data_IF_866295483280
#
_entry.id   IF_866295483280
#
_cell.length_a   1.000
_cell.length_b   1.000
_cell.length_c   1.000
_cell.angle_alpha   90.00
_cell.angle_beta   90.00
_cell.angle_gamma   90.00
#
_symmetry.space_group_name_H-M   'P 1'
#
loop_
_entity.id
_entity.type
_entity.pdbx_description
1 polymer ?
#
# COMPACT_ATOMS: atom_id res chain seq x y z
N UNK A 1 30.79 55.77 22.35
CA UNK A 1 29.72 55.60 22.27
C UNK A 1 29.15 54.92 20.62
N UNK A 2 30.08 54.61 20.29
CA UNK A 2 29.75 52.57 20.01
C UNK A 2 28.25 52.30 19.04
N UNK A 3 28.71 51.89 17.67
CA UNK A 3 27.83 51.40 16.97
C UNK A 3 26.11 50.95 17.36
N UNK A 4 25.67 51.22 16.25
CA UNK A 4 24.38 50.45 16.01
C UNK A 4 24.81 49.22 15.49
N UNK A 5 24.38 48.32 15.96
CA UNK A 5 24.79 46.97 16.29
C UNK A 5 23.84 46.11 14.43
N UNK A 6 24.97 45.88 13.37
CA UNK A 6 24.39 44.64 12.18
C UNK A 6 24.10 43.66 13.51
N UNK A 7 22.33 43.62 13.27
CA UNK A 7 21.97 42.30 13.61
C UNK A 7 21.18 42.10 12.22
N UNK A 8 22.33 41.76 11.08
CA UNK A 8 21.22 40.71 9.91
C UNK A 8 20.90 39.73 10.61
N UNK A 9 19.58 39.63 10.40
CA UNK A 9 18.76 38.07 10.71
C UNK A 9 19.10 37.36 9.44
N UNK A 10 20.08 36.81 10.30
CA UNK A 10 20.38 34.66 9.81
C UNK A 10 19.45 34.20 9.74
N UNK A 11 17.55 34.83 8.85
CA UNK A 11 16.94 33.28 8.31
C UNK A 11 18.08 33.03 6.85
N UNK A 12 18.03 32.13 7.20
CA UNK A 12 18.40 30.85 6.32
C UNK A 12 17.99 29.65 6.93
N UNK A 13 16.26 30.00 6.39
CA UNK A 13 15.32 28.79 6.30
C UNK A 13 15.92 27.91 4.73
N UNK A 14 17.05 27.31 4.76
CA UNK A 14 17.39 26.37 3.89
C UNK A 14 15.58 26.42 3.33
N UNK A 15 15.12 26.52 2.09
CA UNK A 15 14.48 25.94 1.37
C UNK A 15 14.74 24.31 1.49
N UNK A 16 14.03 23.59 1.81
CA UNK A 16 13.90 22.11 2.03
C UNK A 16 13.09 21.51 0.63
N UNK A 17 13.86 20.79 -0.10
CA UNK A 17 13.17 20.17 -1.37
C UNK A 17 12.95 18.96 -1.24
N UNK A 18 11.61 18.44 -0.54
CA UNK A 18 11.78 17.02 -0.59
C UNK A 18 11.89 16.41 -1.95
N UNK A 19 10.82 16.85 -3.35
CA UNK A 19 11.13 16.05 -4.07
C UNK A 19 12.65 16.26 -4.78
N UNK A 20 13.18 16.76 -4.86
CA UNK A 20 14.81 17.02 -4.68
C UNK A 20 15.63 15.90 -4.19
N UNK A 21 15.50 15.80 -2.92
CA UNK A 21 16.48 15.44 -2.37
C UNK A 21 16.02 13.75 -2.30
N UNK A 22 14.35 13.37 -2.17
CA UNK A 22 14.69 12.05 -2.82
C UNK A 22 14.55 11.59 -4.14
N UNK A 23 14.32 12.66 -5.38
CA UNK A 23 15.12 12.25 -6.25
C UNK A 23 16.79 11.76 -6.12
N UNK A 24 17.39 12.51 -5.63
CA UNK A 24 18.71 12.25 -5.69
C UNK A 24 19.19 11.05 -4.51
N UNK A 25 18.47 11.00 -3.91
CA UNK A 25 18.57 9.75 -2.79
C UNK A 25 18.44 8.36 -3.62
N UNK A 26 17.16 8.21 -4.64
CA UNK A 26 16.72 7.19 -5.31
C UNK A 26 17.96 6.75 -6.42
N UNK A 27 18.56 8.00 -7.08
CA UNK A 27 19.45 7.87 -8.17
C UNK A 27 20.62 7.72 -7.66
N UNK A 28 21.10 7.87 -6.51
CA UNK A 28 22.04 7.05 -5.67
C UNK A 28 21.92 5.60 -5.22
N UNK A 29 20.82 5.55 -5.16
CA UNK A 29 20.03 3.42 -4.89
C UNK A 29 20.43 2.84 -6.02
N UNK A 30 19.67 3.69 -7.16
CA UNK A 30 20.04 2.80 -8.28
C UNK A 30 20.90 2.58 -9.04
N UNK A 31 22.18 2.88 -9.19
CA UNK A 31 23.57 3.46 -9.12
C UNK A 31 24.18 2.19 -8.34
N UNK A 32 23.96 2.21 -6.77
CA UNK A 32 24.34 0.84 -6.24
C UNK A 32 23.79 0.04 -6.56
N UNK A 33 22.73 0.01 -6.75
CA UNK A 33 21.93 -1.17 -7.23
C UNK A 33 22.45 -2.06 -8.73
N UNK A 34 22.72 -1.34 -9.69
CA UNK A 34 22.95 -1.42 -11.03
C UNK A 34 24.46 -2.13 -10.51
N UNK A 35 24.92 -1.37 -10.35
CA UNK A 35 26.91 -1.52 -9.79
C UNK A 35 26.98 -3.56 -8.97
N UNK A 36 26.00 -3.41 -8.18
CA UNK A 36 25.89 -4.78 -7.51
C UNK A 36 25.28 -5.83 -8.24
N UNK A 37 24.70 -5.67 -9.45
CA UNK A 37 24.13 -6.26 -10.32
C UNK A 37 25.32 -6.99 -11.57
N UNK A 38 25.82 -5.99 -12.11
CA UNK A 38 27.04 -5.38 -12.68
C UNK A 38 28.09 -6.47 -12.31
N UNK A 39 27.99 -6.95 -10.83
CA UNK A 39 29.46 -7.26 -10.15
C UNK A 39 28.57 -8.69 -9.65
N UNK A 40 27.84 -9.21 -10.06
CA UNK A 40 27.36 -10.53 -9.59
C UNK A 40 27.32 -10.52 -8.00
N UNK A 41 27.17 -9.08 -7.09
CA UNK A 41 27.38 -9.27 -5.88
C UNK A 41 25.67 -9.31 -4.72
N UNK A 42 24.87 -10.05 -5.54
CA UNK A 42 23.99 -10.54 -4.90
C UNK A 42 23.89 -11.00 -3.33
N UNK A 43 24.95 -11.19 -2.22
CA UNK A 43 25.07 -10.91 -1.30
C UNK A 43 24.29 -9.42 -0.56
N UNK A 44 24.10 -8.15 -1.52
CA UNK A 44 24.08 -7.11 -1.31
C UNK A 44 22.41 -7.16 -1.18
N UNK A 45 21.45 -8.07 -1.33
CA UNK A 45 20.31 -8.36 -1.48
C UNK A 45 20.07 -9.15 0.19
N UNK A 46 19.33 -8.43 1.04
CA UNK A 46 19.91 -8.86 2.33
C UNK A 46 18.91 -7.86 3.41
N UNK A 47 18.69 -8.32 4.67
CA UNK A 47 18.01 -7.52 4.89
C UNK A 47 18.18 -5.88 5.32
N UNK A 48 19.23 -5.41 5.38
CA UNK A 48 19.43 -4.10 5.80
C UNK A 48 19.54 -3.60 4.23
N UNK A 49 19.45 -4.18 3.72
CA UNK A 49 19.18 -3.15 1.84
C UNK A 49 17.67 -2.53 1.60
N UNK A 50 17.14 -4.46 2.61
CA UNK A 50 15.34 -3.91 2.11
C UNK A 50 15.29 -3.10 3.00
N UNK A 51 15.31 -2.95 4.34
CA UNK A 51 14.96 -1.92 5.25
C UNK A 51 15.32 -0.48 4.90
N UNK A 52 16.27 -0.36 4.14
CA UNK A 52 16.81 1.10 3.26
C UNK A 52 15.49 1.34 2.73
N UNK A 53 15.23 0.21 1.49
CA UNK A 53 13.61 0.38 0.90
C UNK A 53 12.87 0.45 1.72
N UNK A 54 12.36 -0.18 2.65
CA UNK A 54 11.10 0.22 3.30
C UNK A 54 11.06 1.41 4.06
N UNK A 55 12.27 1.94 4.69
CA UNK A 55 12.18 3.14 4.82
C UNK A 55 11.72 4.35 3.90
N UNK A 56 11.87 4.47 2.63
CA UNK A 56 11.85 5.38 1.95
C UNK A 56 9.85 4.92 1.48
N UNK A 57 9.31 3.52 1.55
CA UNK A 57 8.04 3.78 1.30
C UNK A 57 7.37 4.40 2.78
N UNK A 58 7.65 4.57 4.04
CA UNK A 58 7.46 5.12 5.31
C UNK A 58 7.83 6.71 5.10
N UNK A 59 8.51 7.10 4.30
CA UNK A 59 8.48 8.70 3.62
C UNK A 59 7.26 8.87 2.87
N UNK A 60 6.99 7.83 2.31
CA UNK A 60 6.20 8.05 0.80
C UNK A 60 4.35 7.99 1.94
N UNK A 61 4.49 6.81 2.61
CA UNK A 61 3.49 7.06 4.02
C UNK A 61 2.78 8.52 4.86
N UNK A 62 4.01 8.72 5.51
CA UNK A 62 4.44 10.69 6.12
C UNK A 62 3.87 11.54 4.79
N UNK A 63 4.70 11.60 3.74
CA UNK A 63 3.94 12.34 2.81
C UNK A 63 2.28 12.36 2.50
N UNK A 64 1.92 11.03 2.04
CA UNK A 64 0.59 10.70 1.76
C UNK A 64 -0.33 11.52 3.08
N UNK A 65 0.01 11.20 4.13
CA UNK A 65 -0.40 11.69 5.95
C UNK A 65 -0.30 13.22 5.93
N UNK A 66 0.19 13.86 5.10
CA UNK A 66 0.95 15.44 5.59
C UNK A 66 -0.51 16.31 5.67
N UNK A 67 -0.71 16.86 6.89
CA UNK A 67 -1.61 17.88 6.78
C UNK A 67 -3.25 17.07 7.00
N UNK A 68 -2.91 15.67 6.97
CA UNK A 68 -4.31 15.55 7.02
C UNK A 68 -4.80 15.30 8.73
N UNK A 69 -5.77 15.56 9.07
CA UNK A 69 -6.14 15.33 10.72
C UNK A 69 -6.80 13.87 10.97
N UNK A 70 -6.09 13.32 11.41
CA UNK A 70 -5.84 11.65 11.84
C UNK A 70 -7.09 11.94 13.17
N UNK A 71 -8.31 12.21 12.79
CA UNK A 71 -9.69 12.03 13.54
C UNK A 71 -9.81 10.49 14.31
N UNK A 72 -8.37 9.87 14.32
CA UNK A 72 -8.85 8.76 15.10
C UNK A 72 -8.53 9.05 16.65
N UNK A 73 -9.42 9.53 17.59
CA UNK A 73 -9.86 9.89 18.42
C UNK A 73 -11.31 9.24 19.38
N UNK A 74 -11.10 7.98 19.06
CA UNK A 74 -12.28 7.08 20.30
C UNK A 74 -13.12 8.14 20.73
N UNK A 75 -14.14 7.98 19.83
CA UNK A 75 -15.58 8.15 20.10
C UNK A 75 -16.79 7.35 19.44
N UNK A 76 -17.45 6.44 20.33
CA UNK A 76 -18.53 6.07 19.75
C UNK A 76 -19.79 6.61 19.72
N UNK A 77 -19.28 7.04 18.25
CA UNK A 77 -21.05 8.01 17.92
C UNK A 77 -20.95 7.53 16.25
N UNK A 78 -21.56 6.14 16.07
CA UNK A 78 -23.12 6.11 14.80
C UNK A 78 -22.83 7.27 14.11
N UNK A 79 -22.47 7.82 13.19
CA UNK A 79 -23.25 8.60 12.03
C UNK A 79 -22.40 8.56 10.68
N UNK A 80 -23.11 7.74 9.85
CA UNK A 80 -22.78 7.83 8.40
C UNK A 80 -22.66 9.18 7.83
N UNK A 81 -21.81 9.89 7.83
CA UNK A 81 -21.17 11.04 6.75
C UNK A 81 -19.68 10.40 6.69
N UNK A 82 -19.09 10.28 5.21
CA UNK A 82 -17.71 10.69 4.72
C UNK A 82 -17.34 11.46 4.94
N UNK A 83 -16.32 11.54 5.99
CA UNK A 83 -15.91 12.35 6.74
C UNK A 83 -14.71 13.00 5.79
N UNK A 84 -15.09 14.07 5.23
CA UNK A 84 -14.37 14.96 4.26
C UNK A 84 -13.53 15.86 4.82
N UNK A 85 -12.23 14.85 5.26
CA UNK A 85 -10.39 14.92 5.73
C UNK A 85 -10.07 16.51 5.17
N UNK A 86 -10.41 17.41 6.20
CA UNK A 86 -9.80 19.11 6.08
C UNK A 86 -8.81 19.18 5.42
N UNK A 87 -7.91 18.64 4.62
CA UNK A 87 -6.93 18.55 4.03
C UNK A 87 -6.25 20.47 4.31
N UNK A 88 -5.02 20.71 5.53
CA UNK A 88 -4.29 21.98 5.72
C UNK A 88 -4.37 22.58 4.05
N UNK A 89 -4.78 23.62 4.14
CA UNK A 89 -4.59 24.80 2.66
C UNK A 89 -2.96 24.91 2.50
N UNK A 90 -2.19 24.59 3.31
CA UNK A 90 -1.17 24.97 3.57
C UNK A 90 0.51 23.43 3.26
N UNK A 91 -0.12 22.90 2.57
CA UNK A 91 0.70 21.69 2.14
C UNK A 91 1.80 22.17 1.30
N UNK A 92 3.28 22.19 1.67
CA UNK A 92 4.43 23.16 0.86
C UNK A 92 4.24 22.02 -0.79
N UNK A 93 4.11 22.89 -1.56
CA UNK A 93 4.28 22.67 -3.25
C UNK A 93 4.76 20.76 -3.37
N UNK A 94 6.63 20.99 -2.83
CA UNK A 94 6.70 19.47 -2.50
C UNK A 94 6.51 18.54 -2.42
N UNK A 95 5.91 18.59 -1.30
CA UNK A 95 5.15 17.00 -0.66
C UNK A 95 3.57 17.20 -1.65
N UNK A 96 3.33 17.93 -2.36
CA UNK A 96 1.85 17.85 -3.30
C UNK A 96 2.26 17.30 -4.25
N UNK A 97 3.49 17.66 -5.03
CA UNK A 97 3.95 17.01 -6.02
C UNK A 97 4.45 15.74 -6.01
N UNK A 98 4.93 15.21 -4.38
CA UNK A 98 4.95 13.99 -4.38
C UNK A 98 3.71 13.13 -4.64
N UNK A 99 2.35 13.63 -3.71
CA UNK A 99 1.30 12.59 -3.62
C UNK A 99 0.41 12.68 -5.24
N UNK A 100 0.86 13.89 -5.90
CA UNK A 100 0.15 14.18 -7.43
C UNK A 100 0.94 12.91 -8.11
N UNK A 101 1.96 12.43 -7.92
CA UNK A 101 2.52 11.73 -8.92
C UNK A 101 2.96 10.47 -8.02
N UNK A 102 2.89 9.04 -9.57
CA UNK A 102 2.94 7.72 -8.96
C UNK A 102 4.13 7.74 -8.89
N UNK A 103 5.30 8.60 -9.36
CA UNK A 103 6.38 8.41 -10.08
C UNK A 103 7.16 7.78 -8.85
N UNK A 104 7.15 8.08 -7.66
CA UNK A 104 7.61 7.63 -6.43
C UNK A 104 7.17 6.42 -5.66
N UNK A 105 5.99 6.31 -5.77
CA UNK A 105 5.35 4.58 -5.46
C UNK A 105 5.51 3.67 -6.87
N UNK A 106 5.69 4.12 -7.78
CA UNK A 106 6.01 2.93 -8.91
C UNK A 106 7.31 2.36 -8.88
N UNK A 107 8.44 3.79 -8.64
CA UNK A 107 9.87 3.60 -8.30
C UNK A 107 10.13 2.47 -7.16
N UNK A 108 9.15 2.12 -6.15
CA UNK A 108 9.76 1.63 -4.91
C UNK A 108 9.09 0.20 -5.29
N UNK A 109 8.00 0.38 -6.07
CA UNK A 109 7.41 -1.09 -6.23
C UNK A 109 8.12 -1.95 -7.51
N UNK A 110 8.94 -1.61 -8.45
CA UNK A 110 9.87 -1.96 -9.36
C UNK A 110 11.43 -1.92 -8.70
N UNK A 111 11.47 -1.17 -8.07
CA UNK A 111 12.57 -1.46 -6.80
C UNK A 111 12.43 -2.82 -6.28
N UNK A 112 11.61 -3.24 -5.11
CA UNK A 112 11.34 -4.03 -4.52
C UNK A 112 10.86 -5.24 -5.15
N UNK A 113 10.55 -5.19 -6.30
CA UNK A 113 10.00 -6.56 -7.69
C UNK A 113 11.66 -6.92 -7.74
N UNK A 114 12.65 -6.36 -8.03
CA UNK A 114 13.39 -6.27 -8.72
C UNK A 114 14.32 -7.24 -7.48
N UNK A 115 14.41 -6.30 -6.18
CA UNK A 115 14.85 -7.23 -4.96
C UNK A 115 14.33 -8.56 -5.07
N UNK A 116 13.49 -9.21 -4.70
CA UNK A 116 12.17 -10.21 -4.91
C UNK A 116 13.11 -11.15 -6.02
N UNK A 117 12.73 -10.96 -7.42
CA UNK A 117 13.72 -11.23 -8.29
C UNK A 117 14.78 -11.78 -8.07
N UNK A 118 16.12 -11.08 -7.17
CA UNK A 118 17.14 -11.30 -7.12
C UNK A 118 16.77 -12.54 -5.79
N UNK A 119 16.50 -12.51 -4.55
CA UNK A 119 16.05 -13.48 -3.59
C UNK A 119 15.35 -15.01 -4.22
N UNK A 120 14.88 -14.75 -5.48
CA UNK A 120 14.16 -16.08 -6.02
C UNK A 120 15.51 -16.81 -6.44
N UNK A 121 16.47 -16.16 -7.14
CA UNK A 121 17.60 -16.99 -7.78
C UNK A 121 18.48 -17.35 -6.68
N UNK A 122 18.34 -16.79 -5.35
CA UNK A 122 19.68 -17.33 -4.57
C UNK A 122 19.31 -18.94 -3.97
N UNK A 123 20.54 -19.51 -3.88
CA UNK A 123 20.12 -21.16 -3.72
C UNK A 123 19.79 -21.52 -2.41
N UNK A 124 19.80 -20.74 -1.17
CA UNK A 124 19.63 -20.32 -0.44
C UNK A 124 19.02 -19.44 0.28
N UNK A 125 17.07 -18.88 -0.25
CA UNK A 125 16.52 -18.03 -0.03
C UNK A 125 16.46 -17.83 1.37
N UNK A 126 16.68 -16.11 1.76
CA UNK A 126 16.49 -16.17 3.19
C UNK A 126 14.88 -15.74 3.45
N UNK A 127 14.40 -17.01 4.35
CA UNK A 127 13.11 -17.26 4.29
C UNK A 127 12.10 -16.10 4.77
N UNK A 128 12.51 -15.95 6.22
CA UNK A 128 11.68 -14.63 6.65
C UNK A 128 11.48 -13.04 6.04
N UNK A 129 13.23 -13.05 4.88
CA UNK A 129 13.33 -11.85 4.52
C UNK A 129 12.36 -11.92 3.38
N UNK A 130 12.24 -13.33 2.54
CA UNK A 130 11.70 -13.32 1.54
C UNK A 130 9.85 -13.17 1.70
N UNK A 131 9.22 -14.39 2.77
CA UNK A 131 8.01 -13.52 3.25
C UNK A 131 7.85 -12.06 3.67
N UNK A 132 8.61 -11.21 3.96
CA UNK A 132 8.57 -9.82 4.11
C UNK A 132 8.75 -9.09 3.13
N UNK A 133 9.54 -9.26 1.97
CA UNK A 133 9.13 -8.87 0.65
C UNK A 133 7.73 -8.91 -0.05
N UNK A 134 7.32 -10.32 -0.16
CA UNK A 134 6.00 -10.74 -0.28
C UNK A 134 5.11 -10.26 -0.10
N UNK A 135 5.15 -9.83 1.61
CA UNK A 135 3.95 -9.07 2.49
C UNK A 135 4.02 -7.79 1.46
N UNK A 136 5.18 -7.26 1.68
CA UNK A 136 5.00 -5.60 1.38
C UNK A 136 4.71 -5.35 -0.16
N UNK A 137 5.19 -6.02 -1.09
CA UNK A 137 4.61 -6.67 -2.41
C UNK A 137 2.64 -6.78 -2.46
N UNK A 138 2.54 -7.46 -1.76
CA UNK A 138 1.04 -7.58 -1.20
C UNK A 138 0.48 -6.30 -1.34
N UNK A 139 0.75 -5.33 0.04
CA UNK A 139 0.12 -4.39 0.76
C UNK A 139 0.18 -3.33 -0.42
N UNK A 140 1.46 -2.99 -1.24
CA UNK A 140 1.58 -2.24 -2.16
C UNK A 140 0.31 -2.33 -3.57
N UNK A 141 0.12 -3.50 -3.66
CA UNK A 141 -0.51 -3.64 -4.65
C UNK A 141 -2.65 -3.50 -3.59
N UNK A 142 -2.35 -4.05 -2.90
CA UNK A 142 -4.16 -3.76 -2.08
C UNK A 142 -3.94 -1.92 -2.40
N UNK A 143 -3.25 -1.70 -1.92
CA UNK A 143 -3.13 0.09 -1.77
C UNK A 143 -3.79 0.74 -3.14
N UNK A 144 -3.02 0.15 -4.14
CA UNK A 144 -3.44 0.52 -5.48
C UNK A 144 -4.84 0.24 -6.25
N UNK A 145 -5.27 -1.13 -5.44
CA UNK A 145 -6.51 -1.62 -6.05
C UNK A 145 -7.69 -0.62 -5.31
N UNK A 146 -7.25 -0.09 -4.19
CA UNK A 146 -8.26 0.85 -3.63
C UNK A 146 -8.94 1.92 -4.19
N UNK A 147 -8.62 2.61 -5.08
CA UNK A 147 -8.94 3.49 -6.18
C UNK A 147 -10.05 2.91 -7.21
N UNK A 148 -9.62 1.89 -7.64
CA UNK A 148 -10.10 0.96 -9.01
C UNK A 148 -11.05 0.45 -8.55
N UNK A 149 -10.95 -0.29 -7.25
CA UNK A 149 -12.38 -0.38 -6.80
C UNK A 149 -13.36 -0.10 -6.24
N UNK A 150 -12.72 1.36 -5.77
CA UNK A 150 -14.13 2.49 -5.33
C UNK A 150 -14.78 2.87 -6.50
N UNK A 151 -14.29 3.04 -7.40
CA UNK A 151 -14.65 3.43 -8.58
C UNK A 151 -15.74 2.91 -9.13
N UNK A 152 -15.15 1.57 -9.31
CA UNK A 152 -16.00 0.51 -9.34
C UNK A 152 -17.51 0.12 -8.69
N UNK A 153 -17.22 0.52 -7.57
CA UNK A 153 -18.44 0.23 -6.17
C UNK A 153 -19.32 1.17 -6.67
N UNK A 154 -19.04 2.79 -6.69
CA UNK A 154 -19.84 3.52 -6.80
C UNK A 154 -20.30 3.78 -8.35
N UNK A 155 -19.66 3.70 -9.34
CA UNK A 155 -19.88 3.69 -10.86
C UNK A 155 -21.51 2.41 -11.01
N UNK A 156 -21.09 1.01 -9.70
CA UNK A 156 -21.80 0.13 -10.06
C UNK A 156 -23.23 0.41 -9.21
N UNK A 157 -23.29 0.88 -8.04
CA UNK A 157 -24.17 0.47 -6.69
C UNK A 157 -24.47 1.70 -6.43
N UNK A 158 -23.76 3.08 -6.45
CA UNK A 158 -24.33 3.92 -5.93
C UNK A 158 -25.20 4.85 -7.12
N UNK A 159 -26.75 4.16 -6.59
CA UNK A 159 -27.88 5.06 -7.65
C UNK A 159 -27.75 6.70 -7.46
N UNK A 160 -27.21 7.45 -6.79
CA UNK A 160 -27.20 8.71 -6.90
C UNK A 160 -26.06 8.86 -7.74
N UNK A 161 -24.77 8.33 -7.74
CA UNK A 161 -24.10 9.04 -8.86
C UNK A 161 -24.94 8.96 -10.55
N UNK A 162 -24.43 9.91 -11.17
CA UNK A 162 -25.21 10.46 -12.14
C UNK A 162 -24.50 9.49 -13.82
N UNK A 163 -22.90 10.17 -13.42
CA UNK A 163 -21.47 10.06 -14.74
C UNK A 163 -21.39 8.67 -14.56
N UNK A 164 -20.63 8.48 -16.03
CA UNK A 164 -20.39 7.13 -16.13
C UNK A 164 -19.01 7.00 -16.04
N UNK A 165 -18.23 7.80 -15.72
CA UNK A 165 -16.79 7.69 -15.04
C UNK A 165 -16.38 8.44 -13.91
N UNK A 166 -15.08 8.18 -13.41
CA UNK A 166 -14.92 8.61 -12.70
C UNK A 166 -13.20 8.43 -12.53
N UNK A 167 -11.88 10.07 -12.64
CA UNK A 167 -10.88 10.00 -12.91
C UNK A 167 -10.38 8.89 -14.40
N UNK A 168 -11.57 9.43 -15.40
CA UNK A 168 -11.56 8.39 -16.36
C UNK A 168 -11.14 6.96 -16.43
N UNK A 169 -12.16 6.51 -15.35
CA UNK A 169 -12.72 5.14 -15.83
C UNK A 169 -13.60 4.65 -16.00
N UNK A 170 -14.25 3.91 -16.70
CA UNK A 170 -15.58 3.53 -16.48
C UNK A 170 -15.53 2.36 -15.60
N UNK A 171 -17.21 1.76 -15.51
CA UNK A 171 -17.37 0.81 -14.73
C UNK A 171 -16.17 -0.54 -14.92
N UNK A 172 -16.29 -0.99 -16.25
CA UNK A 172 -15.72 -2.12 -16.35
C UNK A 172 -14.45 -2.07 -16.58
N UNK A 173 -13.57 -1.43 -16.76
CA UNK A 173 -12.10 -0.93 -16.53
C UNK A 173 -11.53 -0.87 -15.57
N UNK A 174 -12.48 -0.16 -14.66
CA UNK A 174 -12.40 -0.06 -13.13
C UNK A 174 -12.27 -1.36 -12.64
N UNK A 175 -13.48 -2.31 -12.64
CA UNK A 175 -13.45 -3.57 -12.60
C UNK A 175 -12.04 -4.62 -12.77
N UNK A 176 -11.83 -4.57 -14.37
CA UNK A 176 -10.72 -5.05 -14.53
C UNK A 176 -9.45 -4.65 -13.82
N UNK A 177 -9.44 -3.54 -13.78
CA UNK A 177 -7.65 -3.07 -13.19
C UNK A 177 -7.75 -3.32 -11.64
N UNK A 178 -8.76 -3.03 -11.11
CA UNK A 178 -9.18 -3.49 -9.42
C UNK A 178 -8.88 -5.57 -8.87
N UNK A 179 -9.51 -6.11 -10.16
CA UNK A 179 -9.15 -7.17 -10.58
C UNK A 179 -7.98 -8.11 -10.23
N UNK A 180 -7.46 -7.26 -11.55
CA UNK A 180 -5.83 -7.14 -12.01
C UNK A 180 -4.90 -7.01 -10.80
N UNK A 181 -5.13 -6.08 -10.13
CA UNK A 181 -4.02 -5.23 -9.07
C UNK A 181 -4.37 -6.87 -7.80
N UNK A 182 -5.89 -6.76 -7.09
CA UNK A 182 -6.22 -7.91 -5.91
C UNK A 182 -5.59 -9.33 -6.27
N UNK A 183 -5.95 -9.82 -7.86
CA UNK A 183 -4.78 -10.99 -7.69
C UNK A 183 -3.61 -10.73 -7.81
N UNK A 184 -2.88 -9.62 -8.30
CA UNK A 184 -1.81 -9.87 -8.25
C UNK A 184 -1.24 -9.78 -6.21
N UNK A 185 -1.94 -8.94 -6.10
CA UNK A 185 -1.33 -8.66 -4.24
C UNK A 185 -1.64 -9.82 -3.48
N UNK A 186 -2.40 -10.87 -3.96
CA UNK A 186 -2.97 -12.49 -3.62
C UNK A 186 -2.12 -13.20 -4.16
N UNK A 187 -1.49 -13.26 -4.54
CA UNK A 187 -0.29 -14.06 -5.59
C UNK A 187 0.83 -13.73 -4.61
N UNK A 188 1.50 -12.59 -4.35
CA UNK A 188 2.51 -11.72 -3.17
C UNK A 188 2.15 -12.77 -1.70
N UNK A 189 1.07 -12.18 -1.45
CA UNK A 189 0.37 -12.67 -0.37
C UNK A 189 0.29 -14.17 0.09
N UNK A 190 0.30 -15.05 -0.66
CA UNK A 190 -0.19 -16.47 -0.66
C UNK A 190 1.55 -16.95 -0.30
N UNK A 191 2.67 -16.10 -0.51
CA UNK A 191 3.83 -16.44 -0.76
C UNK A 191 4.43 -15.64 0.39
N UNK A 192 4.12 -14.90 0.83
CA UNK A 192 4.29 -14.03 2.38
C UNK A 192 3.43 -15.29 3.81
N UNK A 193 2.84 -15.92 3.23
CA UNK A 193 1.98 -17.15 4.34
C UNK A 193 2.84 -17.63 5.20
N UNK A 194 3.00 -17.20 6.47
CA UNK A 194 3.62 -17.85 7.66
C UNK A 194 2.90 -18.55 8.90
N UNK A 195 2.79 -19.64 9.10
CA UNK A 195 1.93 -20.79 9.76
C UNK A 195 1.97 -20.42 11.31
N UNK A 196 3.03 -19.17 11.55
CA UNK A 196 3.24 -19.06 12.88
C UNK A 196 2.71 -17.80 13.23
N UNK A 197 2.26 -16.87 11.95
CA UNK A 197 1.81 -15.65 12.22
C UNK A 197 0.36 -15.24 11.65
N UNK A 198 -0.65 -15.53 12.37
CA UNK A 198 -1.77 -15.52 12.15
C UNK A 198 -2.62 -14.25 11.20
N UNK A 199 -2.12 -13.13 11.49
CA UNK A 199 -2.21 -11.80 10.79
C UNK A 199 -1.68 -11.71 9.18
N UNK A 200 -0.99 -13.11 8.79
CA UNK A 200 -0.58 -13.41 7.46
C UNK A 200 -2.09 -14.04 6.67
N UNK A 201 -2.37 -14.52 7.53
CA UNK A 201 -3.84 -15.51 6.98
C UNK A 201 -4.98 -14.38 6.90
N UNK A 202 -5.26 -13.22 7.52
CA UNK A 202 -5.93 -12.62 7.70
C UNK A 202 -5.95 -11.84 6.30
N UNK A 203 -4.66 -11.52 6.28
CA UNK A 203 -4.71 -10.47 5.22
C UNK A 203 -4.69 -10.90 3.77
N UNK A 204 -4.55 -11.91 3.57
CA UNK A 204 -5.13 -12.85 2.76
C UNK A 204 -6.33 -13.52 2.31
N UNK A 205 -7.29 -13.38 3.48
CA UNK A 205 -8.62 -13.13 3.68
C UNK A 205 -9.43 -12.33 3.16
N UNK A 206 -8.92 -11.34 3.87
CA UNK A 206 -9.59 -9.83 3.26
C UNK A 206 -9.42 -9.74 2.39
N UNK A 207 -8.08 -9.96 1.88
CA UNK A 207 -8.02 -9.69 0.39
C UNK A 207 -8.87 -10.07 -0.66
N UNK A 208 -9.26 -12.07 -0.59
CA UNK A 208 -10.19 -12.99 -1.17
C UNK A 208 -11.76 -12.41 -1.13
N UNK A 209 -11.69 -11.59 -0.24
CA UNK A 209 -13.34 -10.93 0.19
C UNK A 209 -13.56 -9.64 -0.39
N UNK A 210 -12.06 -8.90 -0.82
CA UNK A 210 -12.17 -7.92 -1.30
C UNK A 210 -12.31 -7.94 -2.94
N UNK A 211 -11.78 -8.79 -3.62
CA UNK A 211 -11.30 -9.51 -4.67
C UNK A 211 -12.96 -10.34 -5.11
N UNK A 212 -13.51 -10.54 -4.36
CA UNK A 212 -14.73 -11.32 -4.27
C UNK A 212 -15.89 -10.44 -4.67
N UNK A 213 -15.86 -9.35 -3.89
CA UNK A 213 -16.74 -8.02 -4.15
C UNK A 213 -16.40 -7.41 -5.36
N UNK A 214 -15.48 -7.51 -6.52
CA UNK A 214 -15.38 -6.54 -7.48
C UNK A 214 -15.80 -7.79 -8.84
N UNK A 215 -16.32 -9.20 -8.28
CA UNK A 215 -16.98 -10.22 -9.63
C UNK A 215 -18.27 -9.83 -9.46
N UNK A 216 -19.27 -10.62 -10.35
CA UNK A 216 -20.54 -10.32 -10.14
C UNK A 216 -21.09 -11.03 -9.06
N UNK A 217 -22.52 -10.71 -9.05
CA UNK A 217 -22.92 -11.47 -7.59
C UNK A 217 -23.02 -12.61 -8.03
N UNK A 218 -23.31 -13.37 -7.20
CA UNK A 218 -23.09 -14.77 -7.51
C UNK A 218 -22.49 -15.64 -8.07
N UNK A 219 -21.30 -15.08 -9.20
CA UNK A 219 -20.73 -15.72 -10.03
C UNK A 219 -19.59 -16.46 -9.05
N UNK A 220 -19.34 -17.70 -10.21
CA UNK A 220 -18.71 -18.45 -9.92
C UNK A 220 -16.97 -18.28 -9.18
N UNK A 221 -16.70 -17.21 -9.75
CA UNK A 221 -15.30 -16.27 -8.73
C UNK A 221 -15.35 -15.69 -7.58
N UNK A 222 -16.59 -14.91 -7.55
CA UNK A 222 -17.25 -14.27 -6.39
C UNK A 222 -17.07 -15.91 -5.34
N UNK A 223 -18.15 -16.95 -5.67
CA UNK A 223 -18.14 -17.76 -4.49
C UNK A 223 -17.07 -18.37 -4.13
N UNK A 224 -15.92 -18.75 -5.55
CA UNK A 224 -14.40 -19.39 -4.86
C UNK A 224 -13.41 -18.73 -4.22
N UNK A 225 -13.97 -17.15 -4.17
CA UNK A 225 -12.83 -16.35 -3.51
C UNK A 225 -13.56 -16.01 -2.30
N UNK A 226 -14.94 -16.66 -1.91
CA UNK A 226 -15.68 -16.45 -0.57
C UNK A 226 -15.36 -18.05 0.36
N UNK A 227 -15.60 -18.80 -0.33
CA UNK A 227 -14.97 -19.48 0.17
C UNK A 227 -13.71 -19.99 0.68
N UNK A 228 -12.58 -19.65 -0.09
CA UNK A 228 -11.24 -20.01 0.53
C UNK A 228 -11.44 -18.94 1.51
N UNK A 229 -11.86 -17.57 1.60
CA UNK A 229 -11.60 -16.80 2.72
C UNK A 229 -12.11 -17.32 3.93
N UNK A 230 -13.68 -17.67 4.03
CA UNK A 230 -14.08 -18.56 4.96
C UNK A 230 -13.33 -19.70 5.32
N UNK A 231 -12.37 -19.91 4.78
CA UNK A 231 -11.74 -21.73 5.24
C UNK A 231 -10.91 -20.87 5.81
N UNK A 232 -9.74 -19.72 5.78
CA UNK A 232 -8.69 -19.44 6.10
C UNK A 232 -9.15 -18.69 7.29
N UNK A 233 -10.17 -17.89 7.52
CA UNK A 233 -10.91 -16.91 8.89
C UNK A 233 -11.60 -17.89 10.10
N UNK A 234 -12.15 -19.56 9.45
CA UNK A 234 -12.74 -20.11 10.11
C UNK A 234 -10.89 -20.90 10.96
N UNK A 235 -10.14 -20.85 10.70
CA UNK A 235 -8.55 -21.69 11.02
C UNK A 235 -8.04 -20.42 11.48
N UNK A 236 -7.91 -18.97 11.70
CA UNK A 236 -7.61 -18.13 11.98
C UNK A 236 -7.99 -17.80 13.33
N UNK A 237 -9.93 -17.76 13.46
CA UNK A 237 -10.82 -17.48 14.06
C UNK A 237 -10.62 -18.59 15.08
N UNK A 238 -10.02 -19.83 14.83
CA UNK A 238 -10.09 -21.06 16.37
C UNK A 238 -8.82 -21.15 17.05
N UNK A 239 -7.67 -20.22 16.11
CA UNK A 239 -6.07 -20.52 16.70
C UNK A 239 -6.55 -19.23 17.59
N UNK A 240 -7.00 -18.35 17.48
CA UNK A 240 -6.90 -17.01 18.33
C UNK A 240 -8.11 -16.76 19.14
N UNK A 241 -8.82 -18.24 19.29
CA UNK A 241 -10.01 -18.20 20.85
C UNK A 241 -11.31 -17.28 19.84
N UNK A 242 -11.65 -17.40 19.24
CA UNK A 242 -12.79 -15.91 18.67
C UNK A 242 -12.40 -14.77 18.00
N UNK A 243 -11.10 -14.14 18.01
CA UNK A 243 -10.70 -12.74 17.79
C UNK A 243 -11.43 -12.24 16.38
N UNK A 244 -11.57 -13.99 15.47
CA UNK A 244 -11.75 -12.97 13.78
C UNK A 244 -13.34 -13.20 13.76
N UNK A 245 -14.00 -13.44 14.98
CA UNK A 245 -15.68 -14.29 14.74
C UNK A 245 -16.74 -13.43 13.98
N UNK A 246 -16.43 -12.32 14.36
CA UNK A 246 -17.35 -10.88 13.53
C UNK A 246 -17.03 -11.03 12.48
N UNK A 247 -15.41 -10.71 11.58
CA UNK A 247 -15.46 -10.80 10.37
C UNK A 247 -16.00 -12.21 9.69
N UNK A 248 -15.96 -13.27 10.14
CA UNK A 248 -16.29 -15.09 9.61
C UNK A 248 -17.91 -14.68 9.57
N UNK A 249 -18.42 -14.05 10.74
CA UNK A 249 -20.01 -13.67 10.84
C UNK A 249 -20.27 -13.07 10.10
N UNK A 250 -20.03 -11.51 9.79
CA UNK A 250 -20.25 -11.25 8.41
C UNK A 250 -19.98 -11.61 7.17
N UNK A 251 -19.16 -12.16 6.74
CA UNK A 251 -18.51 -12.57 5.28
C UNK A 251 -19.62 -14.14 5.01
N UNK A 252 -20.49 -14.47 6.46
CA UNK A 252 -21.43 -15.88 6.04
C UNK A 252 -22.99 -14.86 5.90
N UNK A 253 -23.46 -13.70 6.29
CA UNK A 253 -23.97 -13.10 5.91
C UNK A 253 -24.76 -12.68 4.75
N UNK A 254 -23.64 -12.64 3.59
CA UNK A 254 -23.44 -11.90 2.73
C UNK A 254 -24.01 -13.29 1.63
#
# INVERSE_FOLDING_TARGET
>A
MHQLGELKELKHTKSYDLEKDLARALSAFEKAETSSEIQDNFQLYNEETFETIKLFDEILEVVDNFGKSNLDNDSDEEEEDKDVQEEDSNVPESIQNIRESDEFNQWWRDHVIKFYKVLQKQDKKPEKLYKTVCFNLGQSYLKEAEEPANIFTTLKYDDSFTDSEINGLDEATAQAIGIELFQTAINYLRQSWDDEDVSTWVNLSESLISLGNLHELESEDQTKCYAEAEKILVRANNVTNGKYKDILDNLLEE
#
